data_IF_350517373012
#
_entry.id   IF_350517373012
#
_cell.length_a   1.000
_cell.length_b   1.000
_cell.length_c   1.000
_cell.angle_alpha   90.00
_cell.angle_beta   90.00
_cell.angle_gamma   90.00
#
_symmetry.space_group_name_H-M   'P 1'
#
loop_
_entity.id
_entity.type
_entity.pdbx_description
1 polymer ?
#
# COMPACT_ATOMS: atom_id res chain seq x y z
N UNK A 1 -53.94 13.13 -15.91
CA UNK A 1 -53.03 12.60 -15.95
C UNK A 1 -52.03 13.30 -14.32
N UNK A 2 -52.42 12.76 -13.45
CA UNK A 2 -52.04 12.61 -12.23
C UNK A 2 -50.46 11.32 -12.50
N UNK A 3 -49.81 12.10 -12.72
CA UNK A 3 -48.22 11.26 -12.59
C UNK A 3 -47.81 11.52 -11.00
N UNK A 4 -47.65 10.47 -10.90
CA UNK A 4 -47.10 9.66 -9.32
C UNK A 4 -45.78 9.92 -9.03
N UNK A 5 -45.77 11.60 -8.72
CA UNK A 5 -44.53 12.08 -8.39
C UNK A 5 -43.86 12.10 -7.43
N UNK A 6 -44.66 11.44 -5.85
CA UNK A 6 -44.69 10.86 -4.67
C UNK A 6 -43.13 9.46 -4.54
N UNK A 7 -43.60 8.68 -5.74
CA UNK A 7 -42.83 7.82 -5.26
C UNK A 7 -41.60 7.83 -6.42
N UNK A 8 -41.30 8.63 -6.79
CA UNK A 8 -40.25 9.31 -7.49
C UNK A 8 -38.99 10.18 -7.33
N UNK A 9 -39.90 10.89 -6.25
CA UNK A 9 -39.16 11.72 -5.19
C UNK A 9 -38.21 10.77 -4.43
N UNK A 10 -39.09 10.24 -3.29
CA UNK A 10 -38.70 9.15 -2.18
C UNK A 10 -37.53 8.16 -3.14
N UNK A 11 -37.63 7.74 -4.27
CA UNK A 11 -36.73 6.84 -4.79
C UNK A 11 -35.48 7.54 -5.46
N UNK A 12 -35.30 8.77 -5.71
CA UNK A 12 -34.54 10.00 -5.78
C UNK A 12 -33.94 10.60 -4.84
N UNK A 13 -34.39 10.43 -3.55
CA UNK A 13 -33.55 10.54 -2.50
C UNK A 13 -32.51 9.82 -1.96
N UNK A 14 -33.50 8.10 -2.16
CA UNK A 14 -32.99 6.62 -1.32
C UNK A 14 -31.61 6.53 -2.27
N UNK A 15 -31.86 6.92 -3.60
CA UNK A 15 -30.38 6.43 -4.33
C UNK A 15 -29.47 7.40 -3.59
N UNK A 16 -29.40 8.83 -3.24
CA UNK A 16 -29.02 9.81 -3.49
C UNK A 16 -27.91 9.16 -1.77
N UNK A 17 -28.64 8.97 -0.67
CA UNK A 17 -28.65 8.65 0.10
C UNK A 17 -27.48 7.45 -0.15
N UNK A 18 -27.89 6.42 -0.72
CA UNK A 18 -26.56 5.12 -0.88
C UNK A 18 -25.65 5.77 -1.48
N UNK A 19 -25.57 6.51 -2.53
CA UNK A 19 -23.82 6.98 -3.78
C UNK A 19 -23.43 7.72 -1.98
N UNK A 20 -23.42 8.53 -1.59
CA UNK A 20 -23.57 9.07 -0.54
C UNK A 20 -22.90 8.03 0.91
N UNK A 21 -23.52 7.38 1.19
CA UNK A 21 -23.16 6.38 1.80
C UNK A 21 -22.01 5.20 1.80
N UNK A 22 -21.47 5.28 0.20
CA UNK A 22 -20.62 4.36 -0.60
C UNK A 22 -19.64 5.03 -0.53
N UNK A 23 -19.51 5.75 -1.34
CA UNK A 23 -18.39 7.09 -0.94
C UNK A 23 -17.79 7.26 0.58
N UNK A 24 -18.29 7.80 1.23
CA UNK A 24 -18.13 7.50 2.90
C UNK A 24 -17.70 6.57 3.10
N UNK A 25 -18.11 5.07 3.21
CA UNK A 25 -18.07 3.72 3.07
C UNK A 25 -16.34 3.45 2.46
N UNK A 26 -16.58 3.84 1.50
CA UNK A 26 -15.37 3.77 1.03
C UNK A 26 -13.87 4.46 1.22
N UNK A 27 -13.84 5.79 1.91
CA UNK A 27 -13.20 6.36 2.36
C UNK A 27 -12.73 5.74 3.57
N UNK A 28 -14.13 5.75 4.90
CA UNK A 28 -13.72 4.82 5.59
C UNK A 28 -12.99 3.90 6.10
N UNK A 29 -13.22 2.89 4.64
CA UNK A 29 -12.43 1.45 4.45
C UNK A 29 -11.06 1.52 4.52
N UNK A 30 -10.98 2.85 3.55
CA UNK A 30 -9.18 2.82 2.95
C UNK A 30 -8.40 3.84 4.45
N UNK A 31 -9.26 4.42 5.06
CA UNK A 31 -8.67 5.07 6.35
C UNK A 31 -8.55 3.79 7.26
N UNK A 32 -9.54 2.75 7.68
CA UNK A 32 -9.46 2.37 9.27
C UNK A 32 -8.93 0.39 8.33
N UNK A 33 -9.00 0.38 7.39
CA UNK A 33 -8.43 -1.06 7.51
C UNK A 33 -7.28 -1.04 5.91
N UNK A 34 -7.03 -0.18 5.24
CA UNK A 34 -6.08 -0.13 4.33
C UNK A 34 -5.08 0.76 5.35
N UNK A 35 -5.26 2.38 5.70
CA UNK A 35 -3.94 2.87 6.25
C UNK A 35 -3.38 2.82 6.73
N UNK A 36 -4.10 2.02 8.19
CA UNK A 36 -3.55 2.08 9.74
C UNK A 36 -2.80 0.80 9.69
N UNK A 37 -1.78 0.64 8.77
CA UNK A 37 -0.88 -0.73 8.68
C UNK A 37 0.64 -0.87 9.83
N UNK A 38 0.26 0.83 10.51
CA UNK A 38 1.55 1.22 11.66
C UNK A 38 2.93 1.29 10.44
N UNK A 39 3.80 1.89 11.39
CA UNK A 39 5.61 1.50 10.59
C UNK A 39 5.68 0.11 10.12
N UNK A 40 5.94 -0.15 9.23
CA UNK A 40 6.55 -1.80 8.41
C UNK A 40 8.07 -2.04 9.21
N UNK A 41 7.88 -3.37 9.65
CA UNK A 41 8.69 -3.82 10.05
C UNK A 41 10.27 -3.93 9.54
N UNK A 42 10.62 -2.84 8.55
CA UNK A 42 11.43 -2.37 7.97
C UNK A 42 12.48 -1.92 8.82
N UNK A 43 13.78 -2.69 8.96
CA UNK A 43 14.74 -2.08 9.23
C UNK A 43 15.52 -0.91 8.44
N UNK A 44 15.04 0.55 9.55
CA UNK A 44 15.40 1.61 8.74
C UNK A 44 16.98 2.01 9.08
N UNK A 45 18.34 1.18 9.52
CA UNK A 45 18.95 1.49 9.93
C UNK A 45 20.00 1.50 8.41
N UNK A 46 21.18 2.33 8.32
CA UNK A 46 22.06 2.41 7.06
C UNK A 46 22.36 0.95 6.87
N UNK A 47 22.14 0.42 5.76
CA UNK A 47 23.03 -0.47 5.23
C UNK A 47 24.10 -0.59 4.87
N UNK A 48 24.92 -1.16 5.86
CA UNK A 48 26.50 -1.19 5.45
C UNK A 48 27.00 -1.37 3.98
N UNK A 49 27.85 -0.55 3.28
CA UNK A 49 28.04 -0.45 1.90
C UNK A 49 29.27 -1.99 1.96
N UNK A 50 28.96 -2.64 3.03
CA UNK A 50 30.25 -3.74 2.23
C UNK A 50 28.51 -4.71 1.46
N UNK A 51 29.01 -5.28 0.74
CA UNK A 51 28.25 -6.46 -0.47
C UNK A 51 27.92 -8.10 0.60
N UNK A 52 26.84 -7.93 0.44
CA UNK A 52 26.42 -9.41 0.92
C UNK A 52 26.55 -9.11 3.03
N UNK A 53 26.01 -7.82 3.62
CA UNK A 53 26.35 -7.81 4.86
C UNK A 53 25.32 -7.27 5.71
N UNK A 54 24.27 -7.39 4.52
CA UNK A 54 22.43 -7.29 4.89
C UNK A 54 22.30 -8.44 5.71
N UNK A 55 21.38 -8.53 6.80
CA UNK A 55 20.61 -10.11 7.12
C UNK A 55 19.42 -10.32 5.72
N UNK A 56 19.09 -9.03 4.75
CA UNK A 56 18.59 -9.43 4.14
C UNK A 56 19.39 -9.86 2.78
N UNK A 57 20.68 -9.88 2.67
CA UNK A 57 21.08 -10.11 1.26
C UNK A 57 20.55 -11.20 0.39
N UNK A 58 20.64 -11.21 -1.10
CA UNK A 58 19.81 -12.33 -1.47
C UNK A 58 21.34 -13.16 -2.13
N UNK A 59 22.39 -12.71 -1.74
CA UNK A 59 23.97 -12.77 -2.68
C UNK A 59 24.97 -13.27 -1.14
N UNK A 60 25.80 -14.60 -1.44
CA UNK A 60 26.78 -15.11 -0.70
C UNK A 60 27.73 -13.75 -1.01
N UNK A 61 28.98 -13.61 0.51
CA UNK A 61 29.70 -12.33 0.82
C UNK A 61 30.94 -12.74 -0.29
N UNK A 62 31.03 -12.71 -1.14
CA UNK A 62 32.58 -12.32 -2.11
C UNK A 62 33.22 -12.50 -1.12
N UNK A 63 34.57 -13.19 -1.29
CA UNK A 63 35.78 -13.05 -0.07
C UNK A 63 36.45 -11.81 -1.16
N UNK A 64 36.39 -10.58 -1.71
CA UNK A 64 36.88 -9.80 -2.29
C UNK A 64 36.24 -8.91 -2.26
N UNK A 65 36.24 -7.39 -2.17
CA UNK A 65 35.26 -6.26 -2.82
C UNK A 65 35.75 -5.96 -4.26
N UNK A 66 34.13 -5.73 -4.21
CA UNK A 66 33.45 -5.26 -5.73
C UNK A 66 34.35 -4.94 -6.87
N UNK A 67 35.26 -3.83 -6.11
CA UNK A 67 36.29 -3.18 -7.07
C UNK A 67 37.70 -4.16 -7.49
N UNK A 68 37.71 -5.49 -7.20
CA UNK A 68 39.06 -6.26 -7.26
C UNK A 68 38.45 -7.20 -8.26
N UNK A 69 39.20 -7.18 -9.09
CA UNK A 69 38.47 -7.52 -10.64
C UNK A 69 39.69 -9.16 -10.81
N UNK A 70 38.76 -10.38 -11.08
CA UNK A 70 39.56 -11.49 -11.18
C UNK A 70 39.38 -12.55 -10.14
N UNK A 71 40.22 -13.88 -9.23
CA UNK A 71 40.05 -14.30 -8.51
C UNK A 71 39.54 -14.08 -7.25
N UNK A 72 38.24 -13.46 -7.00
CA UNK A 72 37.54 -13.24 -5.96
C UNK A 72 36.78 -12.21 -6.12
N UNK A 73 36.49 -11.70 -7.09
CA UNK A 73 35.58 -10.73 -7.72
C UNK A 73 35.09 -10.85 -9.37
N UNK A 74 35.31 -11.39 -9.95
CA UNK A 74 34.55 -11.68 -11.34
C UNK A 74 33.40 -11.31 -11.72
#
# INVERSE_FOLDING_TARGET
MTENYEGSEFRSWVILCLIVAAILFKGAFAFFVVGDRGQPDWAYRPVRDVPASSPFAVYEKLPNPQHVKGRGGE
#
